data_IF_792167958077
#
_entry.id   IF_792167958077
#
_cell.length_a   1.000
_cell.length_b   1.000
_cell.length_c   1.000
_cell.angle_alpha   90.00
_cell.angle_beta   90.00
_cell.angle_gamma   90.00
#
_symmetry.space_group_name_H-M   'P 1'
#
loop_
_entity.id
_entity.type
_entity.pdbx_description
1 polymer ?
#
# COMPACT_ATOMS: atom_id res chain seq x y z
N UNK A 1 11.94 8.10 4.18
CA UNK A 1 10.60 7.61 4.70
C UNK A 1 10.43 7.27 6.10
N UNK A 2 10.75 7.96 7.43
CA UNK A 2 10.42 6.43 8.68
C UNK A 2 9.46 5.48 8.25
N UNK A 3 9.63 4.35 7.69
CA UNK A 3 8.39 3.32 7.94
C UNK A 3 7.97 2.59 9.40
N UNK A 4 8.88 3.31 10.36
CA UNK A 4 8.13 2.78 11.69
C UNK A 4 6.90 4.11 12.07
N UNK A 5 7.28 5.27 11.46
CA UNK A 5 6.42 6.07 11.88
C UNK A 5 5.10 6.27 11.11
N UNK A 6 4.77 5.28 10.09
CA UNK A 6 3.46 5.46 8.94
C UNK A 6 2.31 5.08 10.14
N UNK A 7 2.37 3.91 11.11
CA UNK A 7 1.41 3.74 12.02
C UNK A 7 1.13 4.48 13.32
N UNK A 8 1.80 5.25 13.51
CA UNK A 8 2.09 5.90 14.46
C UNK A 8 1.67 7.25 14.39
N UNK A 9 2.18 8.12 13.51
CA UNK A 9 1.90 9.67 13.40
C UNK A 9 0.56 9.70 13.01
N UNK A 10 -0.36 10.83 13.79
CA UNK A 10 -1.59 10.69 13.15
C UNK A 10 -1.78 11.73 11.64
N UNK A 11 -2.95 11.53 10.62
CA UNK A 11 -2.64 12.04 9.91
C UNK A 11 -2.47 14.00 9.66
N UNK A 12 -3.66 14.03 10.87
CA UNK A 12 -3.47 15.36 11.48
C UNK A 12 -4.00 15.47 12.79
N UNK A 13 -3.92 16.37 13.72
CA UNK A 13 -4.78 16.25 14.86
C UNK A 13 -5.89 16.09 15.23
N UNK A 14 -6.68 16.49 14.10
CA UNK A 14 -8.69 16.52 14.76
C UNK A 14 -9.35 15.32 13.68
N UNK A 15 -8.25 14.32 12.99
CA UNK A 15 -8.14 13.34 12.01
C UNK A 15 -7.21 12.59 12.44
N UNK A 16 -6.85 11.86 13.36
CA UNK A 16 -5.45 11.50 13.28
C UNK A 16 -5.28 9.77 12.33
N UNK A 17 -6.61 9.21 11.86
CA UNK A 17 -6.51 8.32 11.17
C UNK A 17 -6.96 8.76 9.36
N UNK A 18 -6.75 9.88 9.59
CA UNK A 18 -7.40 10.65 8.21
C UNK A 18 -9.00 9.76 7.91
N UNK A 19 -9.46 10.18 6.45
CA UNK A 19 -10.53 9.48 5.82
C UNK A 19 -10.43 8.30 4.95
N UNK A 20 -11.39 7.79 4.54
CA UNK A 20 -11.87 6.66 3.77
C UNK A 20 -11.09 6.99 2.54
N UNK A 21 -10.34 6.52 1.86
CA UNK A 21 -9.89 6.23 0.60
C UNK A 21 -10.19 5.44 -0.57
N UNK A 22 -11.23 4.72 -0.43
CA UNK A 22 -11.85 3.65 -1.45
C UNK A 22 -12.36 4.90 -2.82
N UNK A 23 -12.23 6.05 -2.47
CA UNK A 23 -12.26 6.52 -4.16
C UNK A 23 -11.37 7.56 -4.16
N UNK A 24 -10.02 7.44 -3.64
CA UNK A 24 -8.89 7.85 -3.97
C UNK A 24 -7.87 7.14 -5.09
N UNK A 25 -7.26 8.17 -5.83
CA UNK A 25 -6.56 7.66 -6.99
C UNK A 25 -5.18 6.80 -6.78
N UNK A 26 -4.67 7.35 -5.42
CA UNK A 26 -3.72 6.38 -5.35
C UNK A 26 -4.09 5.29 -4.95
N UNK A 27 -5.15 5.00 -3.97
CA UNK A 27 -5.84 3.64 -3.87
C UNK A 27 -6.46 3.06 -5.13
N UNK A 28 -6.99 3.45 -6.11
CA UNK A 28 -7.38 2.98 -6.95
C UNK A 28 -6.05 2.08 -7.74
N UNK A 29 -5.33 2.85 -7.71
CA UNK A 29 -3.87 2.45 -8.29
C UNK A 29 -3.07 1.25 -7.81
N UNK A 30 -3.10 1.37 -6.40
CA UNK A 30 -2.77 0.32 -5.83
C UNK A 30 -3.75 -0.86 -5.65
N UNK A 31 -5.09 -0.78 -5.84
CA UNK A 31 -5.40 -2.00 -6.41
C UNK A 31 -5.55 -1.97 -7.37
N UNK A 32 -5.20 -1.96 -8.58
CA UNK A 32 -4.69 -2.19 -10.18
C UNK A 32 -3.46 -2.98 -9.93
N UNK A 33 -2.67 -2.91 -9.33
CA UNK A 33 -1.38 -3.41 -9.02
C UNK A 33 -1.74 -4.90 -7.97
N UNK A 34 -2.44 -4.46 -7.13
CA UNK A 34 -2.92 -6.29 -6.39
C UNK A 34 -3.70 -6.60 -7.24
N UNK A 35 -4.02 -6.14 -8.20
CA UNK A 35 -5.24 -6.78 -9.22
C UNK A 35 -4.62 -8.13 -10.02
N UNK A 36 -3.30 -7.88 -10.14
CA UNK A 36 -2.32 -8.81 -11.02
C UNK A 36 -1.96 -9.78 -10.50
N UNK A 37 -2.27 -10.31 -9.30
CA UNK A 37 -1.80 -11.39 -8.38
C UNK A 37 -3.20 -12.71 -8.54
N UNK A 38 -4.19 -11.78 -9.28
CA UNK A 38 -5.51 -12.85 -9.41
C UNK A 38 -5.51 -13.20 -10.97
N UNK A 39 -4.57 -12.52 -11.96
CA UNK A 39 -4.40 -13.00 -13.26
C UNK A 39 -4.38 -14.35 -13.28
N UNK A 40 -4.31 -15.18 -14.63
CA UNK A 40 -4.35 -16.28 -14.60
C UNK A 40 -2.67 -16.24 -14.90
N UNK A 41 -1.84 -17.40 -14.81
CA UNK A 41 -0.11 -17.62 -15.41
C UNK A 41 -0.15 -17.66 -16.95
N UNK A 42 -1.05 -17.58 -17.27
CA UNK A 42 -0.74 -17.94 -18.65
C UNK A 42 -0.99 -16.41 -19.49
N UNK A 43 -1.29 -15.57 -18.56
CA UNK A 43 -0.90 -13.98 -18.85
C UNK A 43 -0.03 -12.93 -18.11
N UNK A 44 0.97 -13.85 -17.73
CA UNK A 44 1.82 -13.40 -16.32
C UNK A 44 3.28 -12.30 -17.55
N UNK A 45 3.49 -12.87 -18.58
CA UNK A 45 5.00 -12.28 -19.16
C UNK A 45 4.53 -10.91 -19.24
N UNK A 46 3.67 -10.16 -18.96
CA UNK A 46 2.95 -8.86 -18.59
C UNK A 46 2.83 -8.14 -17.58
N UNK A 47 2.21 -9.32 -16.29
CA UNK A 47 2.14 -9.00 -15.44
C UNK A 47 2.90 -9.29 -14.18
N UNK A 48 3.70 -9.12 -13.90
CA UNK A 48 4.35 -8.91 -12.77
C UNK A 48 4.10 -7.84 -12.48
N UNK A 49 4.24 -8.32 -10.70
CA UNK A 49 3.57 -7.23 -10.03
C UNK A 49 5.27 -6.24 -9.30
N UNK A 50 4.59 -5.20 -9.27
CA UNK A 50 5.36 -4.30 -8.75
C UNK A 50 5.36 -4.01 -7.57
N UNK A 51 5.83 -5.06 -6.62
CA UNK A 51 6.18 -4.86 -5.26
C UNK A 51 6.67 -3.53 -4.44
N UNK A 52 7.20 -2.81 -5.22
CA UNK A 52 8.08 -1.14 -5.20
C UNK A 52 6.92 -0.23 -5.23
N UNK A 53 6.43 -0.71 -5.70
CA UNK A 53 5.23 0.65 -6.53
C UNK A 53 4.14 0.14 -5.47
N UNK A 54 3.81 -0.94 -4.88
CA UNK A 54 2.79 -1.57 -3.93
C UNK A 54 3.20 -0.58 -2.54
N UNK A 55 4.43 -0.77 -2.61
CA UNK A 55 4.49 -0.15 -1.14
C UNK A 55 4.74 1.40 -1.07
N UNK A 56 5.55 2.09 -2.01
CA UNK A 56 5.38 3.62 -1.93
C UNK A 56 3.66 3.74 -2.05
N UNK A 57 3.16 3.47 -3.05
CA UNK A 57 2.00 4.03 -2.59
C UNK A 57 1.46 3.78 -1.49
N UNK A 58 1.01 2.37 -1.00
CA UNK A 58 0.88 2.04 0.53
C UNK A 58 1.35 3.13 1.78
N UNK A 59 2.50 3.35 1.52
CA UNK A 59 3.11 4.54 2.44
C UNK A 59 2.68 5.54 2.12
N UNK A 60 2.79 6.54 0.96
CA UNK A 60 1.96 7.66 0.76
C UNK A 60 0.44 7.59 1.09
N UNK A 61 -0.19 6.79 1.22
CA UNK A 61 -1.89 6.55 1.62
C UNK A 61 -1.58 6.98 3.14
N UNK A 62 -0.88 5.75 3.58
CA UNK A 62 -0.69 5.77 5.13
C UNK A 62 0.16 7.17 5.57
N UNK A 63 0.58 8.08 5.42
CA UNK A 63 1.16 8.95 5.82
C UNK A 63 0.73 10.14 5.14
N UNK A 64 -0.52 10.13 4.26
CA UNK A 64 -0.60 11.53 4.31
C UNK A 64 -2.42 12.12 4.29
N UNK A 65 -2.93 10.30 3.59
CA UNK A 65 -4.29 10.46 3.60
C UNK A 65 -5.12 9.10 5.06
N UNK A 66 -4.48 8.25 5.10
CA UNK A 66 -5.22 7.22 5.87
C UNK A 66 -5.04 6.29 6.56
N UNK A 67 -5.16 5.72 8.16
CA UNK A 67 -5.08 4.65 8.89
C UNK A 67 -5.47 3.48 7.91
N UNK A 68 -5.31 2.98 6.79
CA UNK A 68 -6.32 2.16 5.95
C UNK A 68 -5.84 0.92 6.52
N UNK A 69 -6.37 0.07 6.91
CA UNK A 69 -5.48 -1.51 7.22
C UNK A 69 -5.54 -2.51 6.08
N UNK A 70 -6.23 -2.31 4.79
CA UNK A 70 -5.81 -2.84 3.40
C UNK A 70 -4.37 -2.18 3.01
N UNK A 71 -4.09 -0.85 3.04
CA UNK A 71 -2.94 -0.04 2.52
C UNK A 71 -1.90 -0.75 3.71
N UNK A 72 -2.11 -0.59 4.92
CA UNK A 72 -1.46 -1.16 5.88
C UNK A 72 -0.64 -2.34 5.88
N UNK A 73 -2.01 -3.76 5.42
CA UNK A 73 -1.17 -5.13 5.19
C UNK A 73 -0.97 -5.23 3.90
N UNK A 74 -0.67 -4.14 2.55
CA UNK A 74 -0.30 -4.27 1.68
C UNK A 74 1.29 -3.84 1.39
N UNK A 75 1.33 -2.77 2.39
CA UNK A 75 2.51 -2.35 2.94
C UNK A 75 3.25 -3.23 3.37
N UNK A 76 3.26 -3.81 4.35
CA UNK A 76 3.58 -5.30 5.26
C UNK A 76 4.02 -6.16 4.11
N UNK A 77 3.48 -6.52 3.07
CA UNK A 77 3.63 -7.79 2.40
C UNK A 77 4.77 -7.04 1.34
N UNK A 78 4.42 -5.95 0.53
CA UNK A 78 6.02 -5.22 -0.17
C UNK A 78 6.70 -5.09 0.42
N UNK A 79 7.09 -5.13 1.77
CA UNK A 79 8.38 -4.86 2.83
C UNK A 79 8.67 -5.95 2.80
N UNK A 80 8.30 -7.41 2.75
CA UNK A 80 8.59 -8.91 2.86
C UNK A 80 9.44 -8.99 1.30
N UNK A 81 8.81 -8.75 -0.20
CA UNK A 81 9.08 -9.33 -0.90
C UNK A 81 10.45 -7.85 -1.32
N UNK A 82 10.44 -6.33 -1.06
CA UNK A 82 11.54 -5.25 -1.45
C UNK A 82 12.57 -5.27 -0.42
N UNK A 83 12.62 -6.07 0.84
CA UNK A 83 13.65 -5.38 1.64
C UNK A 83 13.87 -6.75 2.57
N UNK A 84 13.11 -7.74 2.49
CA UNK A 84 13.71 -8.86 3.28
C UNK A 84 13.04 -9.25 4.63
N UNK A 85 12.18 -7.97 5.28
CA UNK A 85 11.87 -7.71 6.57
C UNK A 85 11.29 -9.39 7.00
N UNK A 86 11.40 -9.80 8.14
CA UNK A 86 10.51 -11.06 8.59
C UNK A 86 8.89 -10.55 8.95
N UNK A 87 8.03 -11.02 8.64
CA UNK A 87 6.53 -11.32 8.73
C UNK A 87 5.82 -11.46 10.17
#
# INVERSE_FOLDING_TARGET
MDLLSLGKDPINPDQPTGSDVSYEIEFDELEAEIRKLYLPSSLSEEAEIDWKKIGDLSASILAEQSKDLRAASYFAVSQIHTNQIEG
#
